data_IF_850402761653
#
_entry.id   IF_850402761653
#
_cell.length_a   1.000
_cell.length_b   1.000
_cell.length_c   1.000
_cell.angle_alpha   90.00
_cell.angle_beta   90.00
_cell.angle_gamma   90.00
#
_symmetry.space_group_name_H-M   'P 1'
#
loop_
_entity.id
_entity.type
_entity.pdbx_description
1 polymer ?
#
# COMPACT_ATOMS: atom_id res chain seq x y z
N UNK A 1 -1.28 -10.38 -15.33
CA UNK A 1 -1.46 -9.43 -14.40
C UNK A 1 -2.62 -9.18 -15.20
N UNK A 2 -3.45 -8.70 -16.70
CA UNK A 2 -4.70 -8.72 -17.29
C UNK A 2 -5.93 -9.76 -16.84
N UNK A 3 -4.86 -11.13 -16.82
CA UNK A 3 -6.05 -12.13 -16.42
C UNK A 3 -6.67 -11.93 -15.10
N UNK A 4 -6.30 -11.76 -13.97
CA UNK A 4 -6.37 -10.84 -12.64
C UNK A 4 -6.95 -10.12 -12.55
N UNK A 5 -6.54 -8.71 -13.17
CA UNK A 5 -6.78 -7.31 -12.57
C UNK A 5 -7.59 -6.69 -13.38
N UNK A 6 -8.16 -7.46 -14.93
CA UNK A 6 -8.27 -6.96 -15.99
C UNK A 6 -7.81 -6.01 -16.96
N UNK A 7 -7.63 -5.99 -18.07
CA UNK A 7 -7.35 -5.55 -19.52
C UNK A 7 -6.83 -4.09 -19.11
N UNK A 8 -7.69 -3.54 -18.29
CA UNK A 8 -7.53 -1.66 -17.61
C UNK A 8 -6.71 -2.13 -16.56
N UNK A 9 -6.49 -3.04 -16.15
CA UNK A 9 -6.17 -3.12 -14.32
C UNK A 9 -6.91 -2.34 -13.22
N UNK A 10 -8.55 -2.29 -13.94
CA UNK A 10 -9.81 -1.46 -12.82
C UNK A 10 -10.01 -2.82 -11.75
N UNK A 11 -9.29 -3.86 -12.06
CA UNK A 11 -10.02 -4.50 -10.87
C UNK A 11 -11.07 -5.88 -10.97
N UNK A 12 -11.86 -5.94 -12.36
CA UNK A 12 -12.87 -6.17 -12.84
C UNK A 12 -14.08 -6.03 -11.73
N UNK A 13 -14.52 -4.97 -12.05
CA UNK A 13 -15.64 -4.41 -10.76
C UNK A 13 -15.40 -4.67 -9.26
N UNK A 14 -13.96 -4.75 -8.88
CA UNK A 14 -13.91 -4.90 -7.79
C UNK A 14 -13.58 -6.37 -7.47
N UNK A 15 -13.57 -7.72 -8.37
CA UNK A 15 -12.65 -8.83 -8.10
C UNK A 15 -11.59 -9.09 -7.93
N UNK A 16 -10.90 -7.96 -8.44
CA UNK A 16 -9.54 -7.98 -8.14
C UNK A 16 -8.95 -6.68 -7.64
N UNK A 17 -7.61 -6.25 -6.76
CA UNK A 17 -7.20 -5.23 -6.57
C UNK A 17 -6.85 -4.36 -7.53
N UNK A 18 -7.57 -2.88 -7.64
CA UNK A 18 -7.74 -1.73 -8.88
C UNK A 18 -6.36 -1.48 -8.96
N UNK A 19 -5.18 -1.62 -10.15
CA UNK A 19 -4.46 -1.42 -9.71
C UNK A 19 -4.12 0.61 -10.38
N UNK A 20 -5.26 1.04 -10.98
CA UNK A 20 -5.33 2.44 -11.13
C UNK A 20 -5.38 3.18 -9.81
N UNK A 21 -5.22 2.78 -8.90
CA UNK A 21 -5.80 3.71 -7.36
C UNK A 21 -5.09 2.69 -6.41
N UNK A 22 -4.17 1.46 -6.50
CA UNK A 22 -3.50 0.70 -5.87
C UNK A 22 -1.85 1.63 -5.51
N UNK A 23 -1.51 2.58 -6.14
CA UNK A 23 -0.19 3.45 -5.86
C UNK A 23 -0.67 4.72 -5.94
N UNK A 24 -1.97 5.17 -4.95
CA UNK A 24 -2.05 6.36 -4.81
C UNK A 24 -2.29 6.48 -3.47
N UNK A 25 -3.04 7.85 -3.00
CA UNK A 25 -3.59 8.31 -1.87
C UNK A 25 -4.92 7.35 -1.37
N UNK A 26 -5.66 7.10 -2.58
CA UNK A 26 -6.82 6.45 -2.27
C UNK A 26 -6.56 5.30 -2.18
N UNK A 27 -5.63 4.13 -2.25
CA UNK A 27 -4.99 3.15 -2.08
C UNK A 27 -4.90 2.93 -0.57
N UNK A 28 -3.91 4.02 -0.23
CA UNK A 28 -3.22 4.42 0.83
C UNK A 28 -4.71 4.33 1.98
N UNK A 29 -5.78 4.81 1.41
CA UNK A 29 -7.18 4.75 2.40
C UNK A 29 -7.93 3.48 2.60
N UNK A 30 -7.83 3.06 1.57
CA UNK A 30 -8.20 1.66 1.43
C UNK A 30 -7.27 0.91 1.94
N UNK A 31 -6.36 0.45 1.94
CA UNK A 31 -5.72 -0.37 3.07
C UNK A 31 -5.99 0.22 4.39
N UNK A 32 -5.89 1.02 5.05
CA UNK A 32 -6.04 2.05 6.35
C UNK A 32 -7.36 1.09 6.91
N UNK A 33 -8.43 1.21 5.81
CA UNK A 33 -9.86 0.72 6.61
C UNK A 33 -9.77 -0.57 6.60
N UNK A 34 -9.25 -1.68 5.66
CA UNK A 34 -9.33 -2.77 5.67
C UNK A 34 -8.32 -3.69 6.31
N UNK A 35 -6.98 -3.15 5.71
CA UNK A 35 -6.13 -3.72 6.78
C UNK A 35 -5.42 -4.60 5.62
N UNK A 36 -4.06 -5.55 6.17
CA UNK A 36 -3.19 -5.83 4.95
C UNK A 36 -2.60 -7.20 5.39
N UNK A 37 -2.70 -7.91 4.46
CA UNK A 37 -2.45 -9.32 5.08
C UNK A 37 -1.26 -9.76 4.03
N UNK A 38 -0.92 -11.23 4.11
CA UNK A 38 -0.03 -11.86 3.14
C UNK A 38 0.87 -11.02 2.51
N UNK A 39 2.21 -10.68 2.89
CA UNK A 39 2.94 -10.31 2.64
C UNK A 39 4.12 -11.12 3.44
N UNK A 40 3.39 -12.15 4.48
CA UNK A 40 4.44 -12.89 5.76
C UNK A 40 5.16 -12.05 6.63
N UNK A 41 4.89 -10.58 7.00
CA UNK A 41 5.99 -9.87 7.43
C UNK A 41 5.88 -10.83 9.07
N UNK A 42 7.14 -11.02 9.88
CA UNK A 42 7.18 -11.20 11.27
C UNK A 42 5.93 -10.85 11.77
N UNK A 43 5.86 -9.53 11.77
CA UNK A 43 4.72 -8.81 13.09
C UNK A 43 3.43 -8.61 12.58
N UNK A 44 3.31 -9.88 11.83
CA UNK A 44 1.95 -10.06 11.72
C UNK A 44 1.24 -9.42 10.79
N UNK A 45 -0.24 -9.20 10.32
CA UNK A 45 -1.12 -8.82 9.67
C UNK A 45 -1.46 -7.69 10.49
N UNK A 46 -1.61 -6.60 9.13
CA UNK A 46 -2.43 -4.91 10.14
C UNK A 46 -3.57 -5.09 9.99
N UNK A 47 -4.24 -5.05 10.81
CA UNK A 47 -5.42 -4.59 10.96
C UNK A 47 -6.01 -3.22 10.73
N UNK A 48 -7.57 -3.33 10.30
CA UNK A 48 -8.33 -1.99 9.94
C UNK A 48 -8.37 -1.35 11.24
N UNK A 49 -8.05 0.01 10.29
CA UNK A 49 -8.43 1.32 11.30
C UNK A 49 -9.30 0.91 12.41
N UNK A 50 -10.47 0.92 12.42
CA UNK A 50 -11.30 0.73 13.52
C UNK A 50 -11.12 -0.50 14.36
N UNK A 51 -10.53 -1.29 13.86
CA UNK A 51 -10.05 -2.26 14.84
C UNK A 51 -8.50 -2.13 15.66
N UNK A 52 -7.98 -0.82 15.10
CA UNK A 52 -6.47 -0.52 15.92
C UNK A 52 -7.11 0.92 16.34
N UNK A 53 -8.86 1.37 16.80
CA UNK A 53 -9.08 2.69 17.47
C UNK A 53 -8.63 3.92 16.95
N UNK A 54 -8.80 3.50 15.55
CA UNK A 54 -8.32 4.56 14.71
C UNK A 54 -9.98 5.53 14.02
N UNK A 55 -10.06 6.40 14.53
CA UNK A 55 -11.50 7.41 13.60
C UNK A 55 -11.38 7.17 12.42
N UNK A 56 -12.55 7.36 11.87
CA UNK A 56 -12.93 7.17 10.13
C UNK A 56 -12.47 8.46 9.40
N UNK A 57 -12.78 9.60 10.57
CA UNK A 57 -12.55 11.36 9.77
C UNK A 57 -10.93 11.24 9.90
N UNK A 58 -10.22 10.07 10.55
CA UNK A 58 -8.71 10.96 10.60
C UNK A 58 -8.15 9.95 9.66
N UNK A 59 -8.19 8.96 8.39
CA UNK A 59 -8.20 7.79 8.07
C UNK A 59 -7.72 8.85 6.70
N UNK A 60 -8.31 9.72 6.14
CA UNK A 60 -8.01 10.32 4.90
C UNK A 60 -6.90 12.00 5.68
N UNK A 61 -6.66 12.12 7.02
CA UNK A 61 -5.30 12.73 7.31
C UNK A 61 -3.99 12.34 7.29
N UNK A 62 -4.39 10.74 7.55
CA UNK A 62 -3.20 9.56 7.93
C UNK A 62 -2.80 9.94 6.88
N UNK A 63 -3.97 9.58 5.44
CA UNK A 63 -3.47 8.84 4.35
C UNK A 63 -2.66 10.40 3.65
N UNK A 64 -3.33 11.03 3.61
CA UNK A 64 -2.12 12.52 3.13
C UNK A 64 -1.02 12.61 3.47
N UNK A 65 -1.05 12.82 4.60
CA UNK A 65 0.18 12.48 5.58
C UNK A 65 1.40 11.41 5.46
N UNK A 66 1.11 10.25 4.95
CA UNK A 66 1.75 8.54 4.64
C UNK A 66 1.91 8.65 2.85
N UNK A 67 1.41 9.21 2.07
CA UNK A 67 1.06 9.47 0.92
C UNK A 67 2.26 10.91 0.45
N UNK A 68 2.28 12.06 1.44
CA UNK A 68 3.22 13.01 1.18
C UNK A 68 4.42 13.00 1.48
N UNK A 69 4.59 12.74 2.83
CA UNK A 69 6.20 12.69 4.02
C UNK A 69 6.69 11.41 3.46
N UNK A 70 6.06 10.61 3.41
CA UNK A 70 6.53 9.01 3.64
C UNK A 70 6.86 8.08 2.98
N UNK A 71 5.61 7.95 2.05
CA UNK A 71 5.76 7.16 0.94
C UNK A 71 6.76 7.58 -0.46
N UNK A 72 6.76 6.81 -1.48
CA UNK A 72 7.12 7.18 -3.02
C UNK A 72 6.33 8.03 -3.51
N UNK A 73 4.96 8.32 -3.38
CA UNK A 73 4.08 8.97 -3.97
C UNK A 73 4.38 10.71 -3.88
N UNK A 74 5.01 10.73 -2.95
CA UNK A 74 5.45 12.41 -2.45
C UNK A 74 4.09 13.30 -3.07
N UNK A 75 3.50 13.47 -3.03
CA UNK A 75 2.49 14.19 -3.27
C UNK A 75 0.76 13.85 -2.69
N UNK A 76 0.02 14.83 -2.32
CA UNK A 76 -1.23 14.50 -2.13
C UNK A 76 -1.99 15.51 -2.22
N UNK A 77 -3.76 15.19 -2.38
CA UNK A 77 -4.96 16.42 -3.15
C UNK A 77 -4.67 17.27 -1.52
N UNK A 78 -4.83 16.61 -0.68
CA UNK A 78 -5.15 17.20 0.51
C UNK A 78 -4.30 18.01 1.41
N UNK A 79 -3.25 18.54 0.80
CA UNK A 79 -2.06 19.52 1.59
C UNK A 79 -2.57 19.86 2.80
N UNK A 80 -3.95 20.23 3.09
CA UNK A 80 -4.39 20.58 4.62
C UNK A 80 -4.19 19.89 5.32
N UNK A 81 -4.77 18.63 5.32
CA UNK A 81 -5.00 17.79 5.95
C UNK A 81 -3.71 16.80 6.65
N UNK A 82 -2.20 17.24 5.62
CA UNK A 82 -1.09 16.39 6.42
C UNK A 82 -0.44 16.92 7.93
N UNK A 83 -0.73 18.31 8.28
CA UNK A 83 -0.22 18.49 9.79
C UNK A 83 -1.19 17.46 10.54
N UNK A 84 -2.35 17.68 10.23
CA UNK A 84 -3.12 16.88 11.41
C UNK A 84 -3.10 14.97 11.00
N UNK A 85 -2.91 14.81 10.00
CA UNK A 85 -2.27 13.95 9.70
C UNK A 85 -1.22 12.89 10.24
N UNK A 86 0.19 14.19 10.32
CA UNK A 86 1.07 13.47 10.99
C UNK A 86 0.81 13.51 12.43
N UNK A 87 -0.54 13.98 13.41
CA UNK A 87 -0.45 13.91 14.77
C UNK A 87 -1.54 12.38 15.10
N UNK A 88 -2.40 12.54 13.93
CA UNK A 88 -3.28 11.19 13.87
C UNK A 88 -1.66 10.28 13.22
N UNK A 89 -0.80 10.14 13.07
CA UNK A 89 -0.46 9.18 12.47
C UNK A 89 0.52 8.33 13.93
N UNK A 90 0.05 8.42 15.03
CA UNK A 90 0.75 8.07 16.30
C UNK A 90 0.72 6.90 16.13
N UNK A 91 -0.36 6.25 16.46
CA UNK A 91 -0.97 4.76 16.37
C UNK A 91 -0.21 4.40 15.46
N UNK A 92 0.10 4.58 14.07
CA UNK A 92 0.47 3.68 12.77
C UNK A 92 2.12 3.45 12.83
N UNK A 93 2.48 4.60 13.57
CA UNK A 93 4.40 4.86 13.89
C UNK A 93 4.52 3.68 14.90
N UNK A 94 3.40 2.63 15.97
CA UNK A 94 3.96 2.17 16.57
C UNK A 94 4.18 0.84 16.25
N UNK A 95 4.26 0.68 14.77
CA UNK A 95 4.29 -0.63 13.75
C UNK A 95 5.21 -0.09 12.46
N UNK A 96 5.03 0.46 11.88
CA UNK A 96 5.80 1.75 10.84
C UNK A 96 6.95 2.46 11.02
N UNK A 97 7.08 2.73 11.98
CA UNK A 97 8.28 3.96 12.69
C UNK A 97 7.67 5.19 12.57
N UNK A 98 8.33 6.19 13.00
CA UNK A 98 8.04 7.46 12.65
C UNK A 98 8.32 8.02 11.39
N UNK A 99 9.14 7.82 10.88
CA UNK A 99 10.06 7.61 9.72
C UNK A 99 9.15 6.55 8.58
N UNK A 100 8.03 5.99 8.44
CA UNK A 100 7.45 4.75 7.68
C UNK A 100 8.92 3.74 7.45
N UNK A 101 9.59 3.83 8.09
CA UNK A 101 10.51 2.50 7.32
C UNK A 101 10.15 0.98 7.93
N UNK A 102 9.70 0.60 8.57
CA UNK A 102 8.88 -0.08 9.63
C UNK A 102 9.97 -0.54 10.80
N UNK A 103 10.26 -1.63 11.04
CA UNK A 103 10.97 -2.17 12.15
C UNK A 103 11.76 -3.51 11.88
N UNK A 104 13.19 -3.06 10.92
CA UNK A 104 14.02 -3.82 10.51
C UNK A 104 13.59 -5.16 10.15
N UNK A 105 12.53 -4.94 8.81
CA UNK A 105 11.49 -5.87 8.82
C UNK A 105 10.62 -6.65 9.08
N UNK A 106 10.40 -6.29 10.19
CA UNK A 106 9.28 -7.06 11.00
C UNK A 106 8.12 -6.47 10.70
N UNK A 107 7.70 -5.10 10.26
CA UNK A 107 6.50 -4.22 9.56
C UNK A 107 7.23 -3.91 8.03
N UNK A 108 6.35 -3.30 7.49
CA UNK A 108 6.15 -2.83 6.11
C UNK A 108 7.01 -1.45 6.04
N UNK A 109 8.02 -1.56 5.11
CA UNK A 109 8.33 -0.07 4.93
C UNK A 109 7.42 0.67 4.13
N UNK A 110 7.00 1.84 4.03
CA UNK A 110 5.75 2.31 3.88
C UNK A 110 6.56 3.85 2.77
N UNK A 111 7.75 3.98 3.41
CA UNK A 111 8.61 4.51 2.01
C UNK A 111 8.65 4.45 0.37
N UNK A 112 8.56 2.94 0.38
CA UNK A 112 8.23 1.75 -0.93
C UNK A 112 6.95 2.36 -1.46
N UNK A 113 5.97 2.51 -1.05
CA UNK A 113 4.50 2.31 -1.28
C UNK A 113 4.95 3.84 -2.55
N UNK A 114 4.33 2.85 -4.13
CA UNK A 114 4.02 3.52 -4.94
C UNK A 114 5.15 3.72 -5.70
N UNK A 115 6.05 3.19 -5.15
CA UNK A 115 7.32 2.76 -6.07
C UNK A 115 7.13 1.58 -7.02
N UNK A 116 8.07 0.96 -8.18
CA UNK A 116 8.05 -0.09 -8.66
C UNK A 116 8.97 -1.01 -7.61
N UNK A 117 9.78 -0.51 -6.90
CA UNK A 117 10.59 -1.45 -5.79
C UNK A 117 8.88 -2.45 -4.88
N UNK A 118 8.36 -1.79 -4.32
CA UNK A 118 7.22 -1.96 -3.49
C UNK A 118 6.86 -3.24 -4.50
N UNK A 119 6.14 -2.54 -5.83
CA UNK A 119 5.62 -4.45 -6.54
C UNK A 119 6.66 -5.31 -6.74
N UNK A 120 8.00 -4.78 -6.84
CA UNK A 120 9.28 -6.13 -7.17
C UNK A 120 8.81 -6.92 -5.75
N UNK A 121 8.52 -6.34 -4.66
CA UNK A 121 8.57 -7.26 -2.85
C UNK A 121 6.98 -7.86 -2.93
N UNK A 122 6.35 -7.18 -3.63
CA UNK A 122 4.84 -8.11 -3.91
C UNK A 122 4.61 -9.37 -4.66
N UNK A 123 5.67 -9.21 -5.96
CA UNK A 123 6.00 -9.95 -6.74
C UNK A 123 6.41 -11.06 -6.36
N UNK A 124 7.40 -11.22 -5.58
CA UNK A 124 8.19 -12.18 -4.72
C UNK A 124 7.53 -12.78 -3.75
N UNK A 125 6.57 -12.20 -3.58
CA UNK A 125 6.25 -12.64 -1.75
C UNK A 125 5.07 -13.09 -2.14
N UNK A 126 4.50 -12.95 -2.85
CA UNK A 126 2.75 -13.03 -3.49
C UNK A 126 2.37 -11.73 -1.94
N UNK A 127 0.60 -12.18 -2.54
CA UNK A 127 0.11 -10.63 -1.47
C UNK A 127 -1.20 -11.49 -1.68
N UNK A 128 -1.54 -11.69 -0.17
CA UNK A 128 -3.14 -11.69 0.42
C UNK A 128 -3.94 -10.53 0.83
N UNK A 129 -5.34 -10.09 0.62
CA UNK A 129 -6.07 -9.07 0.54
C UNK A 129 -6.76 -9.28 0.78
N UNK A 130 -7.91 -8.24 1.42
CA UNK A 130 -9.22 -8.40 1.73
C UNK A 130 -10.14 -8.94 0.71
N UNK A 131 -9.64 -8.69 -0.81
CA UNK A 131 -10.34 -9.35 -2.05
C UNK A 131 -10.08 -10.33 -2.33
N UNK A 132 -8.98 -11.22 -1.63
CA UNK A 132 -8.44 -12.32 -2.57
C UNK A 132 -6.79 -12.42 -2.46
N UNK A 133 -6.64 -13.79 -3.12
CA UNK A 133 -4.83 -13.84 -2.57
C UNK A 133 -4.16 -13.56 -3.96
N UNK A 134 -3.08 -13.23 -4.12
CA UNK A 134 -2.38 -12.55 -5.37
C UNK A 134 -1.04 -13.73 -5.10
N UNK A 135 -0.68 -15.00 -6.43
CA UNK A 135 0.46 -15.67 -5.49
C UNK A 135 1.47 -15.02 -6.17
N UNK A 136 2.66 -15.43 -5.84
CA UNK A 136 4.73 -15.47 -5.60
C UNK A 136 4.38 -15.83 -7.42
N UNK A 137 5.04 -15.07 -8.17
CA UNK A 137 5.65 -14.70 -9.49
C UNK A 137 7.07 -15.14 -9.43
N UNK A 138 7.50 -16.57 -9.20
CA UNK A 138 8.99 -17.00 -9.40
C UNK A 138 9.70 -17.33 -10.30
N UNK A 139 8.33 -17.19 -11.61
CA UNK A 139 9.27 -17.10 -13.10
C UNK A 139 9.74 -16.07 -13.35
N UNK A 140 9.22 -14.88 -12.88
CA UNK A 140 10.04 -13.58 -13.42
C UNK A 140 11.36 -13.50 -12.69
N UNK A 141 12.20 -13.22 -13.66
CA UNK A 141 13.57 -12.63 -13.10
C UNK A 141 13.67 -10.66 -12.16
N UNK A 142 14.58 -10.96 -12.14
CA UNK A 142 14.28 -9.37 -11.47
C UNK A 142 14.02 -8.13 -12.04
N UNK A 143 15.05 -8.66 -13.23
CA UNK A 143 14.43 -7.37 -14.75
C UNK A 143 13.25 -7.13 -14.72
N UNK A 144 12.59 -8.62 -15.43
CA UNK A 144 11.09 -8.39 -15.72
C UNK A 144 10.28 -8.19 -14.39
N UNK A 145 10.68 -8.40 -13.48
CA UNK A 145 9.65 -7.89 -11.93
C UNK A 145 9.99 -6.17 -12.09
N UNK A 146 10.70 -5.36 -12.29
CA UNK A 146 10.79 -4.28 -12.01
C UNK A 146 10.05 -3.93 -13.53
N UNK A 147 10.43 -4.44 -14.50
CA UNK A 147 9.92 -3.79 -16.01
C UNK A 147 8.09 -3.92 -15.37
N UNK A 148 7.43 -4.53 -14.60
CA UNK A 148 6.19 -4.96 -14.23
C UNK A 148 6.18 -3.82 -13.58
N UNK A 149 6.76 -3.55 -12.53
CA UNK A 149 6.48 -2.89 -11.17
C UNK A 149 6.61 -1.49 -11.55
N UNK A 150 7.27 -0.61 -12.99
CA UNK A 150 7.52 0.58 -13.04
C UNK A 150 6.09 0.75 -14.42
N UNK A 151 5.42 -0.61 -15.07
CA UNK A 151 4.28 -0.14 -15.42
C UNK A 151 3.19 -0.28 -14.40
N UNK A 152 2.86 -1.12 -13.56
CA UNK A 152 1.73 -1.13 -12.52
C UNK A 152 1.90 0.62 -11.64
N UNK A 153 3.25 0.67 -11.38
CA UNK A 153 2.68 2.27 -11.12
C UNK A 153 2.23 3.41 -11.93
N UNK A 154 2.69 2.93 -13.49
CA UNK A 154 2.53 3.98 -14.30
C UNK A 154 0.89 4.10 -14.36
N UNK A 155 0.47 3.41 -13.93
CA UNK A 155 -1.36 3.17 -14.21
C UNK A 155 -2.06 3.98 -12.91
N UNK A 156 -1.58 4.19 -11.81
CA UNK A 156 -1.99 4.81 -10.69
C UNK A 156 -1.00 6.00 -10.62
N UNK A 157 -0.54 6.84 -11.39
CA UNK A 157 0.13 8.17 -11.44
C UNK A 157 -0.95 9.52 -11.70
#
# INVERSE_FOLDING_TARGET
>A
CSACHGITGDGINGKAQNLNIWGSEEGIINVIKHGSKGMNFPGGEMLGAADLGVAEEDIPAIAAYVAKDLSAIKKTANENLVAKGKEAYATCAACHGEDGKGQDGMFPDLTKYGSAAFVVDVLHSGKAGFIGTMPSFPTLNDIQKEAVGEYVISLSR
#
